data_IF_610183617142
#
_entry.id   IF_610183617142
#
_cell.length_a   1.000
_cell.length_b   1.000
_cell.length_c   1.000
_cell.angle_alpha   90.00
_cell.angle_beta   90.00
_cell.angle_gamma   90.00
#
_symmetry.space_group_name_H-M   'P 1'
#
loop_
_entity.id
_entity.type
_entity.pdbx_description
1 polymer ?
#
# COMPACT_ATOMS: atom_id res chain seq x y z
N UNK A 1 17.63 5.22 -17.52
CA UNK A 1 17.34 3.91 -18.15
C UNK A 1 16.93 4.32 -19.51
N UNK A 2 17.63 4.18 -20.60
CA UNK A 2 17.15 5.11 -20.95
C UNK A 2 17.61 3.91 -23.34
N UNK A 3 17.06 2.72 -22.43
CA UNK A 3 17.55 1.50 -23.38
C UNK A 3 16.14 1.10 -23.81
N UNK A 4 15.95 1.29 -25.21
CA UNK A 4 14.54 0.79 -25.27
C UNK A 4 14.14 -0.83 -25.50
N UNK A 5 14.90 -1.47 -25.48
CA UNK A 5 14.34 -3.21 -25.51
C UNK A 5 14.11 -3.41 -23.76
N UNK A 6 14.73 -2.59 -22.85
CA UNK A 6 14.42 -2.68 -21.45
C UNK A 6 13.56 -2.09 -21.16
N UNK A 7 12.40 -0.71 -21.62
CA UNK A 7 11.18 -0.26 -21.81
C UNK A 7 10.22 -1.49 -21.88
N UNK A 8 10.39 -2.08 -23.09
CA UNK A 8 9.95 -3.12 -24.29
C UNK A 8 9.44 -4.02 -23.17
N UNK A 9 10.74 -4.58 -22.43
CA UNK A 9 10.22 -6.04 -21.13
C UNK A 9 9.85 -5.52 -20.29
N UNK A 10 9.66 -4.19 -19.66
CA UNK A 10 9.07 -3.53 -18.88
C UNK A 10 7.60 -3.57 -19.00
N UNK A 11 7.09 -3.44 -20.21
CA UNK A 11 5.84 -3.49 -20.66
C UNK A 11 5.21 -4.52 -20.91
N UNK A 12 5.66 -5.64 -21.16
CA UNK A 12 5.14 -7.04 -21.12
C UNK A 12 4.08 -7.24 -20.00
N UNK A 13 3.30 -7.50 -19.85
CA UNK A 13 2.18 -7.86 -18.76
C UNK A 13 2.36 -9.10 -18.51
N UNK A 14 2.74 -9.37 -16.80
CA UNK A 14 2.68 -10.76 -16.25
C UNK A 14 1.63 -11.45 -15.34
N UNK A 15 0.91 -11.98 -16.33
CA UNK A 15 -0.65 -12.43 -15.67
C UNK A 15 -0.66 -13.28 -14.11
N UNK A 16 0.03 -13.58 -13.95
CA UNK A 16 0.46 -14.04 -12.33
C UNK A 16 0.35 -13.00 -11.30
N UNK A 17 1.05 -11.68 -11.17
CA UNK A 17 0.96 -10.26 -11.32
C UNK A 17 -0.50 -9.57 -11.06
N UNK A 18 -1.86 -10.38 -11.94
CA UNK A 18 -3.27 -9.96 -12.16
C UNK A 18 -4.07 -10.35 -11.54
N UNK A 19 -4.71 -9.79 -10.81
CA UNK A 19 -6.32 -10.59 -10.33
C UNK A 19 -7.00 -10.94 -11.01
N UNK A 20 -7.68 -12.38 -11.04
CA UNK A 20 -8.65 -12.62 -12.16
C UNK A 20 -9.56 -11.94 -12.42
N UNK A 21 -10.00 -11.16 -10.85
CA UNK A 21 -11.35 -10.41 -11.05
C UNK A 21 -11.24 -9.15 -11.67
N UNK A 22 -9.97 -8.11 -11.76
CA UNK A 22 -9.49 -7.27 -12.04
C UNK A 22 -10.29 -6.66 -13.36
N UNK A 23 -10.70 -5.30 -13.34
CA UNK A 23 -10.55 -4.74 -14.49
C UNK A 23 -9.46 -3.60 -14.96
N UNK A 24 -9.87 -2.77 -16.49
CA UNK A 24 -8.79 -2.30 -16.95
C UNK A 24 -7.52 -2.60 -17.93
N UNK A 25 -6.62 -1.91 -17.94
CA UNK A 25 -5.59 -1.81 -18.94
C UNK A 25 -4.80 -3.10 -18.60
N UNK A 26 -3.72 -3.64 -19.14
CA UNK A 26 -2.76 -4.63 -19.22
C UNK A 26 -1.29 -3.52 -18.11
N UNK A 27 -1.21 -2.52 -18.93
CA UNK A 27 -0.48 -1.48 -18.50
C UNK A 27 -0.76 -0.26 -17.66
N UNK A 28 -0.31 0.16 -16.67
CA UNK A 28 -0.45 1.20 -15.86
C UNK A 28 0.22 2.85 -16.39
N UNK A 29 -0.67 3.20 -16.89
CA UNK A 29 -0.52 4.73 -16.94
C UNK A 29 -0.90 5.82 -16.01
N UNK A 30 -1.10 5.38 -14.80
CA UNK A 30 -0.69 5.92 -13.74
C UNK A 30 0.15 5.78 -12.88
N UNK A 31 1.12 5.42 -13.35
CA UNK A 31 2.57 4.41 -12.92
C UNK A 31 3.52 4.61 -13.77
N UNK A 32 3.24 5.43 -14.51
CA UNK A 32 4.52 5.21 -15.86
C UNK A 32 5.86 5.88 -15.38
N UNK A 33 7.10 5.49 -16.25
CA UNK A 33 8.48 6.19 -15.83
C UNK A 33 9.15 6.53 -17.32
N UNK A 34 9.28 7.83 -16.71
CA UNK A 34 9.87 8.97 -17.64
C UNK A 34 11.05 8.51 -18.05
N UNK A 35 11.21 8.33 -19.65
CA UNK A 35 12.16 7.87 -20.37
C UNK A 35 12.10 9.31 -21.66
N UNK A 36 12.33 10.13 -21.84
CA UNK A 36 11.88 11.08 -22.59
C UNK A 36 10.31 11.90 -22.60
N UNK A 37 9.64 10.47 -22.36
CA UNK A 37 8.12 10.88 -22.53
C UNK A 37 7.54 9.72 -21.03
N UNK A 38 6.31 10.24 -20.94
CA UNK A 38 5.89 9.37 -19.87
C UNK A 38 5.62 7.64 -20.72
N UNK A 39 5.99 6.50 -19.93
CA UNK A 39 5.88 5.41 -20.26
C UNK A 39 5.10 4.47 -19.73
N UNK A 40 4.04 3.89 -20.02
CA UNK A 40 3.18 2.73 -19.19
C UNK A 40 4.37 1.58 -18.85
N UNK A 41 4.17 1.47 -17.83
CA UNK A 41 4.46 -0.15 -17.22
C UNK A 41 3.24 -1.38 -17.02
N UNK A 42 3.86 -2.57 -16.89
CA UNK A 42 3.32 -3.53 -16.63
C UNK A 42 2.81 -3.65 -15.31
N UNK A 43 1.42 -3.52 -15.51
CA UNK A 43 0.35 -3.63 -13.92
C UNK A 43 0.37 -4.55 -12.89
N UNK A 44 0.86 -4.71 -11.85
CA UNK A 44 0.65 -5.34 -10.89
C UNK A 44 -0.51 -5.01 -9.99
N UNK A 45 -1.77 -6.33 -9.80
CA UNK A 45 -2.67 -5.77 -8.50
C UNK A 45 -1.91 -6.17 -7.26
N UNK A 46 -1.32 -6.66 -6.83
CA UNK A 46 -0.50 -7.09 -5.94
C UNK A 46 0.09 -6.01 -5.17
N UNK A 47 -0.03 -5.81 -3.72
CA UNK A 47 0.88 -4.24 -3.76
C UNK A 47 1.09 -4.89 -1.82
N UNK A 48 2.63 -4.61 -1.44
CA UNK A 48 2.93 -4.97 -0.16
C UNK A 48 2.16 -4.06 0.49
N UNK A 49 2.00 -4.35 2.09
CA UNK A 49 1.53 -3.99 3.07
C UNK A 49 2.74 -3.44 3.75
N UNK A 50 2.55 -2.03 3.69
CA UNK A 50 3.31 -1.27 4.38
C UNK A 50 3.35 -0.08 5.85
N UNK A 51 1.69 -0.17 5.82
CA UNK A 51 1.97 0.86 7.01
C UNK A 51 0.14 1.01 7.44
N UNK A 52 -0.31 0.36 8.63
CA UNK A 52 -1.64 0.80 9.41
C UNK A 52 -2.53 2.18 9.08
N UNK A 53 -1.70 2.61 9.09
CA UNK A 53 -1.65 4.23 8.69
C UNK A 53 -1.71 4.92 7.01
N UNK A 54 -1.28 5.78 6.70
CA UNK A 54 -0.28 6.39 5.39
C UNK A 54 0.70 5.38 4.97
N UNK A 55 0.91 5.32 3.25
CA UNK A 55 1.91 4.65 3.28
C UNK A 55 3.02 5.28 3.36
N UNK A 56 4.10 5.20 4.30
CA UNK A 56 5.08 5.86 5.03
C UNK A 56 6.68 5.48 4.55
N UNK A 57 7.33 5.82 4.44
CA UNK A 57 8.82 5.65 3.67
C UNK A 57 9.55 5.40 4.57
N UNK A 58 9.49 6.51 5.43
CA UNK A 58 10.97 6.25 6.91
C UNK A 58 10.29 5.97 8.06
N UNK A 59 9.37 5.91 8.67
CA UNK A 59 8.79 5.00 9.49
C UNK A 59 7.33 4.09 9.67
N UNK A 60 7.41 3.41 8.59
CA UNK A 60 6.39 2.50 8.18
C UNK A 60 6.08 1.38 9.45
N UNK A 61 4.88 1.32 9.88
CA UNK A 61 4.75 -0.27 10.81
C UNK A 61 4.10 -1.22 10.40
N UNK A 62 4.45 -1.67 8.88
CA UNK A 62 3.31 -2.48 8.68
C UNK A 62 4.87 -3.63 7.75
N UNK A 63 4.46 -4.64 7.59
CA UNK A 63 5.88 -5.52 6.94
C UNK A 63 6.61 -5.64 5.74
N UNK A 64 6.58 -4.50 4.94
CA UNK A 64 7.05 -4.44 3.93
C UNK A 64 7.52 -2.59 4.25
N UNK A 65 8.98 -2.84 4.38
CA UNK A 65 9.60 -1.24 4.86
C UNK A 65 10.72 -0.70 3.65
N UNK A 66 10.88 0.71 3.18
CA UNK A 66 12.34 0.89 2.61
C UNK A 66 13.54 0.75 2.70
N UNK A 67 14.39 -0.46 2.62
CA UNK A 67 15.56 -1.13 2.95
C UNK A 67 16.70 0.36 2.90
N UNK A 68 16.28 1.89 2.78
CA UNK A 68 16.96 2.64 2.82
C UNK A 68 16.63 3.62 4.06
N UNK A 69 15.84 3.70 4.54
CA UNK A 69 15.81 3.74 5.97
C UNK A 69 15.44 3.39 7.04
N UNK A 70 14.98 1.89 6.78
CA UNK A 70 14.85 0.85 7.99
C UNK A 70 15.46 -0.40 7.48
N UNK A 71 15.88 -1.20 8.75
CA UNK A 71 16.45 -2.32 8.82
C UNK A 71 15.27 -3.01 8.56
N UNK A 72 15.63 -3.73 7.14
CA UNK A 72 14.30 -5.07 7.14
C UNK A 72 14.10 -5.96 7.66
N UNK A 73 12.86 -6.57 8.12
CA UNK A 73 11.94 -6.73 9.51
C UNK A 73 12.77 -8.23 8.87
N UNK A 74 12.78 -8.93 10.06
CA UNK A 74 13.08 -10.65 10.12
C UNK A 74 11.58 -11.14 10.67
N UNK A 75 11.32 -12.51 10.40
CA UNK A 75 10.46 -13.02 10.75
C UNK A 75 10.50 -13.20 12.28
N UNK A 76 11.10 -12.93 13.47
CA UNK A 76 11.22 -13.01 14.48
C UNK A 76 10.79 -11.37 15.12
N UNK A 77 10.78 -10.96 14.18
CA UNK A 77 10.72 -8.90 14.50
C UNK A 77 8.77 -9.13 14.38
N UNK A 78 8.62 -10.20 13.70
CA UNK A 78 6.74 -10.77 14.00
C UNK A 78 5.80 -10.92 14.98
N UNK A 79 5.87 -10.29 16.36
CA UNK A 79 5.74 -11.27 17.31
C UNK A 79 4.27 -11.14 17.52
N UNK A 80 3.36 -10.76 16.69
CA UNK A 80 1.83 -10.76 16.22
C UNK A 80 1.64 -12.20 15.83
N UNK A 81 2.36 -12.83 15.23
CA UNK A 81 3.16 -14.37 14.59
C UNK A 81 2.58 -14.01 12.98
N UNK A 82 3.03 -14.89 12.28
CA UNK A 82 3.11 -14.30 10.64
C UNK A 82 1.88 -14.50 9.92
N UNK A 83 0.75 -15.87 11.03
CA UNK A 83 0.13 -16.33 10.75
C UNK A 83 -1.00 -14.82 10.63
N UNK A 84 -1.16 -14.42 11.17
CA UNK A 84 -1.90 -12.84 12.08
C UNK A 84 -1.61 -11.89 11.20
N UNK A 85 -0.65 -11.41 10.34
CA UNK A 85 -0.22 -10.52 9.49
C UNK A 85 0.05 -10.44 8.42
N UNK A 86 -0.80 -9.84 7.33
CA UNK A 86 -0.77 -9.28 6.08
C UNK A 86 0.77 -8.68 5.98
N UNK A 87 1.30 -9.65 4.08
CA UNK A 87 2.13 -8.98 4.01
C UNK A 87 1.99 -8.69 2.24
N UNK A 88 1.01 -8.95 1.76
CA UNK A 88 0.44 -8.57 0.33
C UNK A 88 -0.63 -8.12 0.29
N UNK A 89 -1.47 -7.59 -0.23
CA UNK A 89 -3.19 -7.23 -0.46
C UNK A 89 -3.64 -6.88 -2.07
N UNK A 90 -4.55 -7.22 -2.42
CA UNK A 90 -4.99 -6.70 -3.75
C UNK A 90 -5.17 -4.60 -3.66
N UNK A 91 -4.36 -4.66 -4.79
CA UNK A 91 -4.78 -2.84 -5.35
C UNK A 91 -5.67 -3.39 -7.04
N UNK A 92 -6.80 -3.28 -6.77
CA UNK A 92 -7.10 -3.49 -8.39
C UNK A 92 -6.81 -2.35 -9.41
N UNK A 93 -6.64 -2.09 -10.50
CA UNK A 93 -6.34 -0.50 -11.18
C UNK A 93 -7.62 0.28 -11.18
N UNK A 94 -8.96 -0.42 -11.06
CA UNK A 94 -10.08 0.17 -10.98
C UNK A 94 -11.66 -0.39 -10.61
N UNK A 95 -12.45 0.39 -9.83
CA UNK A 95 -13.41 -0.18 -8.89
C UNK A 95 -14.34 0.88 -8.85
N UNK A 96 -15.21 0.21 -9.68
CA UNK A 96 -16.73 0.90 -10.03
C UNK A 96 -16.67 2.27 -10.63
N UNK A 97 -15.69 2.15 -11.59
CA UNK A 97 -15.54 3.16 -12.56
C UNK A 97 -14.11 4.32 -11.61
N UNK A 98 -13.76 4.21 -10.71
CA UNK A 98 -12.60 4.87 -10.04
C UNK A 98 -11.23 4.63 -10.01
N UNK A 99 -10.04 4.79 -10.14
CA UNK A 99 -8.79 4.63 -10.26
C UNK A 99 -8.37 4.19 -8.71
N UNK A 100 -8.24 3.44 -8.13
CA UNK A 100 -7.78 2.57 -7.22
C UNK A 100 -6.23 2.63 -7.50
N UNK A 101 -5.61 3.14 -8.00
CA UNK A 101 -3.99 2.88 -8.61
C UNK A 101 -3.05 1.53 -7.81
N UNK A 102 -3.54 0.52 -8.89
CA UNK A 102 -2.33 -0.49 -8.93
C UNK A 102 -1.61 -0.16 -9.14
N UNK A 103 -0.17 -1.55 -8.25
CA UNK A 103 1.31 -1.74 -8.86
C UNK A 103 1.35 -1.64 -10.19
N UNK A 104 2.75 -1.57 -10.21
CA UNK A 104 3.83 -2.14 -11.47
C UNK A 104 4.07 -3.25 -11.23
N UNK A 105 4.95 -4.25 -12.02
CA UNK A 105 6.04 -4.94 -11.95
C UNK A 105 6.77 -5.20 -11.41
N UNK A 106 7.69 -4.12 -11.99
CA UNK A 106 9.32 -3.72 -11.48
C UNK A 106 8.94 -2.96 -10.42
N UNK A 107 8.11 -2.62 -9.48
CA UNK A 107 8.44 -1.78 -8.13
C UNK A 107 8.95 -0.15 -8.30
N UNK A 108 8.72 0.40 -9.38
CA UNK A 108 9.01 1.66 -9.68
C UNK A 108 8.32 2.27 -10.55
N UNK A 109 7.97 3.50 -10.01
CA UNK A 109 7.23 4.59 -11.32
C UNK A 109 8.17 5.70 -10.93
N UNK A 110 8.16 6.87 -11.92
CA UNK A 110 8.82 7.80 -11.48
C UNK A 110 7.79 9.29 -11.38
N UNK A 111 6.89 9.15 -11.36
CA UNK A 111 5.71 10.24 -11.60
C UNK A 111 5.80 11.20 -10.80
N UNK A 112 5.73 11.47 -9.21
CA UNK A 112 6.38 12.75 -8.73
C UNK A 112 6.79 13.39 -7.57
N UNK A 113 8.57 12.46 -7.50
CA UNK A 113 9.40 13.15 -7.17
C UNK A 113 10.56 13.54 -7.82
N UNK A 114 11.36 14.38 -7.85
CA UNK A 114 12.57 14.63 -8.42
C UNK A 114 13.65 13.85 -7.73
N UNK A 115 13.20 12.75 -7.16
CA UNK A 115 14.30 12.03 -6.18
C UNK A 115 13.89 10.54 -6.86
N UNK A 116 15.10 10.58 -8.38
CA UNK A 116 15.26 8.98 -8.57
C UNK A 116 15.09 7.81 -8.10
N UNK A 117 14.72 7.95 -6.71
CA UNK A 117 14.99 6.52 -5.40
C UNK A 117 13.70 6.36 -5.02
N UNK A 118 12.52 6.82 -5.11
CA UNK A 118 11.54 6.58 -4.33
C UNK A 118 10.33 5.89 -5.29
N UNK A 119 10.15 5.52 -6.20
CA UNK A 119 9.25 4.62 -6.99
C UNK A 119 8.87 3.40 -5.88
N UNK A 120 9.32 3.06 -4.95
CA UNK A 120 9.24 1.54 -4.07
C UNK A 120 7.77 1.94 -3.65
N UNK A 121 7.68 3.04 -3.38
CA UNK A 121 6.33 3.04 -2.62
C UNK A 121 5.04 2.96 -2.87
N UNK A 122 5.23 3.15 -4.38
CA UNK A 122 4.10 3.26 -5.32
C UNK A 122 3.50 1.55 -5.38
N UNK A 123 4.41 0.54 -5.17
CA UNK A 123 3.75 -0.55 -4.93
C UNK A 123 3.78 -1.23 -3.61
N UNK A 124 3.40 -0.29 -2.94
CA UNK A 124 2.98 -0.27 -1.47
C UNK A 124 1.65 0.15 -1.31
N UNK A 125 0.78 -0.73 -0.24
CA UNK A 125 -0.99 -0.02 0.14
C UNK A 125 -0.47 -0.26 1.83
N UNK A 126 -1.83 0.27 2.44
CA UNK A 126 -1.64 0.98 3.46
C UNK A 126 -3.10 0.51 4.35
N UNK A 127 -3.46 0.17 5.57
CA UNK A 127 -4.57 -0.05 6.59
C UNK A 127 -5.35 1.39 6.93
N UNK A 128 -4.94 2.40 6.24
CA UNK A 128 -5.59 3.64 6.53
C UNK A 128 -7.13 3.79 6.63
N UNK A 129 -7.61 3.06 5.17
CA UNK A 129 -8.77 3.49 4.75
C UNK A 129 -9.70 1.95 4.42
N UNK A 130 -10.71 1.78 4.67
CA UNK A 130 -11.60 0.92 4.67
C UNK A 130 -10.82 -0.06 3.12
N UNK A 131 -11.32 -1.34 3.17
CA UNK A 131 -11.25 -2.07 1.82
C UNK A 131 -12.36 -1.77 0.74
N UNK A 132 -11.85 -1.53 -0.25
CA UNK A 132 -13.20 -0.62 -1.32
C UNK A 132 -13.60 0.21 -1.26
N UNK A 133 -12.92 1.30 0.04
CA UNK A 133 -13.48 2.62 -0.21
C UNK A 133 -13.03 3.34 -1.47
N UNK A 134 -14.18 4.14 -1.92
CA UNK A 134 -13.47 4.97 -2.94
C UNK A 134 -13.00 6.45 -2.71
N UNK A 135 -13.02 7.83 -3.46
CA UNK A 135 -12.68 9.15 -2.80
C UNK A 135 -13.47 9.65 -1.92
N UNK A 136 -13.24 10.08 -0.61
CA UNK A 136 -13.69 10.40 0.08
C UNK A 136 -14.33 12.00 -0.31
N UNK A 137 -14.09 12.75 -1.29
CA UNK A 137 -14.22 13.55 -1.91
C UNK A 137 -13.47 13.82 -3.23
N UNK A 138 -14.08 14.66 -4.15
CA UNK A 138 -13.92 14.77 -5.49
C UNK A 138 -12.09 15.78 -5.75
N UNK A 139 -11.21 16.14 -4.80
CA UNK A 139 -10.12 16.37 -4.47
C UNK A 139 -9.33 15.26 -3.78
N UNK A 140 -9.64 14.17 -3.43
CA UNK A 140 -9.37 13.30 -2.33
C UNK A 140 -8.66 11.93 -3.57
N UNK A 141 -7.66 11.31 -3.16
CA UNK A 141 -6.92 10.56 -3.89
C UNK A 141 -6.40 9.35 -2.73
N UNK A 142 -6.80 9.78 -1.35
CA UNK A 142 -6.06 8.86 -0.56
C UNK A 142 -6.46 7.28 -0.54
N UNK A 143 -7.74 6.84 -0.95
CA UNK A 143 -7.90 5.84 -1.60
C UNK A 143 -7.47 4.74 -2.34
N UNK A 144 -6.19 5.53 -3.28
CA UNK A 144 -5.30 5.07 -3.91
C UNK A 144 -4.31 4.25 -3.12
N UNK A 145 -4.22 4.66 -1.73
CA UNK A 145 -2.83 4.13 -0.64
C UNK A 145 -3.72 2.68 -0.52
N UNK A 146 -5.08 2.30 -0.23
CA UNK A 146 -5.61 1.59 0.07
C UNK A 146 -5.60 -0.39 -0.59
N UNK A 147 -6.34 -0.74 0.18
CA UNK A 147 -6.44 -2.15 -1.12
C UNK A 147 -8.08 -2.30 -1.57
N UNK A 148 -8.13 -2.74 -2.60
CA UNK A 148 -9.41 -2.81 -3.35
C UNK A 148 -8.87 -4.08 -4.15
N UNK A 149 -10.28 -4.93 -4.83
CA UNK A 149 -10.44 -5.71 -5.94
C UNK A 149 -11.79 -5.92 -6.14
N UNK A 150 -11.65 -6.06 -7.24
CA UNK A 150 -13.45 -6.77 -7.85
C UNK A 150 -13.81 -7.53 -7.61
N UNK A 151 -13.33 -8.44 -6.65
CA UNK A 151 -14.16 -9.84 -6.10
C UNK A 151 -15.48 -9.38 -5.04
N UNK A 152 -16.10 -9.93 -5.22
CA UNK A 152 -17.64 -9.52 -4.64
C UNK A 152 -17.34 -9.41 -2.75
N UNK A 153 -17.06 -8.10 -2.19
CA UNK A 153 -17.43 -8.11 -1.29
C UNK A 153 -15.91 -8.41 -0.25
N UNK A 154 -14.76 -7.90 -0.89
CA UNK A 154 -13.64 -8.24 -0.14
C UNK A 154 -12.70 -8.05 -0.95
N UNK A 155 -11.25 -8.43 -0.39
CA UNK A 155 -9.73 -8.33 -1.18
C UNK A 155 -9.29 -9.94 -0.49
N UNK A 156 -8.49 -10.34 -1.21
CA UNK A 156 -7.42 -11.26 -0.87
C UNK A 156 -6.20 -10.86 -0.23
N UNK A 157 -5.84 -11.35 0.49
CA UNK A 157 -4.43 -11.44 1.61
C UNK A 157 -3.58 -12.12 1.64
N UNK A 158 -2.35 -11.85 1.19
CA UNK A 158 -1.53 -12.91 1.63
C UNK A 158 -0.52 -12.55 3.17
N UNK A 159 -0.40 -13.87 3.82
CA UNK A 159 -0.04 -13.96 5.16
C UNK A 159 1.37 -14.26 5.58
N UNK A 160 1.69 -13.54 6.45
CA UNK A 160 3.33 -14.06 6.28
C UNK A 160 3.50 -15.47 6.41
N UNK A 161 2.80 -16.15 6.67
CA UNK A 161 3.39 -17.51 7.10
C UNK A 161 2.84 -18.25 5.57
N UNK A 162 2.85 -17.53 4.42
CA UNK A 162 2.13 -18.11 3.19
C UNK A 162 0.67 -18.09 2.58
N UNK A 163 -0.38 -18.23 3.76
CA UNK A 163 -1.06 -18.32 3.68
C UNK A 163 -2.37 -17.39 2.56
N UNK A 164 -3.13 -17.68 2.39
CA UNK A 164 -4.20 -16.70 1.44
C UNK A 164 -5.70 -16.66 1.70
N UNK A 165 -5.97 -15.75 2.38
CA UNK A 165 -6.95 -15.46 3.05
C UNK A 165 -8.05 -13.98 2.54
N UNK A 166 -9.16 -14.53 2.37
CA UNK A 166 -10.19 -13.49 2.00
C UNK A 166 -10.42 -12.78 3.07
N UNK A 167 -10.63 -11.24 3.04
CA UNK A 167 -10.79 -10.36 3.62
C UNK A 167 -12.02 -9.76 3.60
N UNK A 168 -12.85 -9.36 4.13
CA UNK A 168 -14.55 -8.74 3.76
C UNK A 168 -14.32 -7.38 3.97
N UNK A 169 -15.15 -6.56 3.06
CA UNK A 169 -14.76 -5.29 3.27
C UNK A 169 -15.81 -4.82 4.17
N UNK A 170 -16.40 -5.16 4.85
CA UNK A 170 -17.12 -5.48 6.33
C UNK A 170 -16.34 -5.38 7.88
N UNK A 171 -14.87 -5.92 7.61
CA UNK A 171 -13.44 -6.41 8.72
C UNK A 171 -14.00 -4.79 9.48
N UNK A 172 -14.38 -5.33 10.67
CA UNK A 172 -14.09 -3.80 11.53
C UNK A 172 -12.87 -3.16 11.67
N UNK A 173 -13.39 -1.92 11.13
CA UNK A 173 -12.07 -0.76 10.69
C UNK A 173 -13.04 0.68 11.13
N UNK A 174 -11.75 1.59 11.47
CA UNK A 174 -12.49 3.09 11.65
C UNK A 174 -11.13 3.77 11.09
N UNK A 175 -11.32 4.89 10.68
CA UNK A 175 -10.54 6.06 10.29
C UNK A 175 -9.62 7.21 11.76
N UNK A 176 -9.92 6.21 12.54
CA UNK A 176 -8.84 6.88 13.81
C UNK A 176 -7.64 7.08 13.44
N UNK A 177 -6.57 7.51 14.60
CA UNK A 177 -5.14 7.75 14.18
C UNK A 177 -4.58 6.29 15.48
N UNK A 178 -5.67 5.98 16.39
CA UNK A 178 -5.19 4.86 17.04
C UNK A 178 -5.53 3.52 16.74
N UNK A 179 -4.94 2.33 16.89
CA UNK A 179 -4.70 1.13 16.47
C UNK A 179 -6.03 0.60 17.33
N UNK A 180 -6.85 0.57 16.77
CA UNK A 180 -8.12 0.24 17.63
C UNK A 180 -9.19 -0.87 16.63
N UNK A 181 -8.88 -1.07 15.40
CA UNK A 181 -9.91 -2.05 14.71
C UNK A 181 -8.82 -3.50 14.20
N UNK A 182 -9.99 -3.89 14.04
CA UNK A 182 -9.44 -5.89 13.49
C UNK A 182 -8.79 -5.56 12.23
N UNK A 183 -8.80 -4.90 11.15
CA UNK A 183 -8.16 -4.15 10.07
C UNK A 183 -6.71 -3.93 9.99
N UNK A 184 -6.54 -3.10 11.19
CA UNK A 184 -5.10 -2.30 11.84
C UNK A 184 -4.18 -3.42 12.51
N UNK A 185 -5.05 -4.09 13.46
CA UNK A 185 -4.11 -5.39 14.01
C UNK A 185 -3.78 -6.44 12.89
N UNK A 186 -4.03 -6.42 11.76
CA UNK A 186 -4.11 -7.51 10.98
C UNK A 186 -2.37 -7.27 10.44
N UNK A 187 -2.14 -5.76 10.56
CA UNK A 187 -0.75 -5.13 9.82
C UNK A 187 0.29 -5.11 11.20
N UNK A 188 1.38 -4.96 10.90
CA UNK A 188 2.44 -5.76 11.51
C UNK A 188 2.27 -3.89 12.46
N UNK A 189 2.46 -4.09 14.01
CA UNK A 189 3.20 -3.09 14.54
C UNK A 189 4.85 -3.78 15.08
N UNK A 190 5.89 -3.77 14.22
CA UNK A 190 6.88 -3.76 14.30
C UNK A 190 7.72 -3.21 15.71
N UNK A 191 7.87 -4.44 16.68
CA UNK A 191 8.95 -3.82 18.27
C UNK A 191 9.69 -3.46 17.68
N UNK A 192 9.64 -1.75 17.36
CA UNK A 192 10.85 -1.15 17.30
C UNK A 192 11.44 -1.31 18.76
N UNK A 193 12.70 -1.09 18.58
CA UNK A 193 13.51 -1.05 20.01
C UNK A 193 13.30 -0.27 20.89
N UNK A 194 12.31 0.68 20.78
CA UNK A 194 11.84 1.70 21.80
C UNK A 194 10.46 1.30 22.34
N UNK A 195 10.64 1.05 23.63
CA UNK A 195 9.86 0.22 24.71
C UNK A 195 9.16 1.45 24.49
N UNK A 196 7.99 2.30 23.81
CA UNK A 196 7.24 3.02 24.41
C UNK A 196 5.76 2.09 24.21
N UNK A 197 5.98 1.62 25.48
CA UNK A 197 4.39 1.44 26.36
C UNK A 197 3.58 2.57 26.29
N UNK A 198 2.64 2.37 25.35
CA UNK A 198 2.01 4.00 25.17
C UNK A 198 0.82 3.44 26.36
N UNK A 199 1.50 4.32 27.24
CA UNK A 199 0.43 4.62 28.73
C UNK A 199 -0.14 6.14 28.34
N UNK A 200 -1.42 5.60 28.38
CA UNK A 200 -2.46 6.94 28.25
C UNK A 200 -1.69 8.51 29.37
N UNK A 201 -1.37 9.12 27.84
CA UNK A 201 -1.76 10.35 28.70
C UNK A 201 -2.86 11.37 27.97
N UNK A 202 -3.99 11.69 28.49
CA UNK A 202 -4.12 12.23 28.46
C UNK A 202 -3.85 13.89 28.71
N UNK A 203 -3.34 14.60 27.65
CA UNK A 203 -2.78 15.89 28.53
C UNK A 203 -3.30 17.52 26.95
N UNK A 204 -4.27 17.74 27.38
CA UNK A 204 -4.50 19.22 26.78
C UNK A 204 -4.39 19.90 25.92
N UNK A 205 -5.64 19.43 24.74
CA UNK A 205 -5.53 20.55 23.29
C UNK A 205 -5.66 22.00 23.60
N UNK A 206 -4.24 22.54 24.00
CA UNK A 206 -4.49 24.00 24.26
C UNK A 206 -4.41 24.79 23.03
N UNK A 207 -5.36 25.21 22.40
CA UNK A 207 -5.17 26.19 20.93
C UNK A 207 -3.91 26.80 20.38
N UNK A 208 -3.08 27.16 19.58
CA UNK A 208 -2.10 28.01 19.14
C UNK A 208 -2.89 28.66 17.92
N UNK A 209 -3.07 29.59 17.45
CA UNK A 209 -3.61 30.50 16.43
C UNK A 209 -3.03 30.41 15.22
N UNK A 210 -3.74 30.68 13.28
CA UNK A 210 -2.80 30.68 12.60
C UNK A 210 -1.96 32.21 12.35
N UNK A 211 -0.68 31.95 12.53
CA UNK A 211 -0.35 33.55 11.92
C UNK A 211 -0.23 33.55 10.26
N UNK A 212 -0.38 34.62 10.12
CA UNK A 212 -0.41 35.36 8.29
C UNK A 212 1.25 35.52 8.56
#
# INVERSE_FOLDING_TARGET
MNDSNLLTLMQIPVTAFMCPSTAGPDLNDVKPVLLGSNNDLARSDYVVVNDKDFVDRRDPDGSFVCARYNAPHRFADITDGLTNTLFVGERCYQLGGEIMGAGVVYGTSSQKFNDGEEGLVYVAGSGRLPINLGPLSSTDFDHRQGFASNHPGGVNFLFGDGSVHFETETIDHNISAATNSMFEYLIVEVASGDNQFDFDVQADQQSYPPTR
#
